data_IF_022840925394
#
_entry.id   IF_022840925394
#
_cell.length_a   1.000
_cell.length_b   1.000
_cell.length_c   1.000
_cell.angle_alpha   90.00
_cell.angle_beta   90.00
_cell.angle_gamma   90.00
#
_symmetry.space_group_name_H-M   'P 1'
#
loop_
_entity.id
_entity.type
_entity.pdbx_description
1 polymer ?
#
# COMPACT_ATOMS: atom_id res chain seq x y z
N UNK A 1 -12.11 -9.58 14.67
CA UNK A 1 -10.94 -10.46 13.87
C UNK A 1 -10.38 -9.50 13.08
N UNK A 2 -10.10 -8.11 13.39
CA UNK A 2 -9.96 -7.27 12.44
C UNK A 2 -8.75 -6.08 12.64
N UNK A 3 -7.59 -6.60 12.88
CA UNK A 3 -6.26 -6.18 13.22
C UNK A 3 -5.43 -6.48 12.24
N UNK A 4 -5.22 -8.25 12.32
CA UNK A 4 -4.01 -8.78 11.59
C UNK A 4 -4.68 -8.75 9.28
N UNK A 5 -5.46 -8.26 9.78
CA UNK A 5 -6.10 -9.04 8.11
C UNK A 5 -5.70 -7.54 8.00
N UNK A 6 -6.27 -6.26 8.23
CA UNK A 6 -5.95 -4.29 7.67
C UNK A 6 -4.93 -4.24 7.66
N UNK A 7 -3.76 -5.14 8.67
CA UNK A 7 -2.57 -5.06 9.07
C UNK A 7 -1.47 -5.19 7.62
N UNK A 8 -2.04 -6.00 7.01
CA UNK A 8 -1.48 -6.75 5.66
C UNK A 8 -1.83 -6.41 4.73
N UNK A 9 -3.00 -5.94 4.71
CA UNK A 9 -3.52 -4.52 3.49
C UNK A 9 -3.20 -3.53 3.07
N UNK A 10 -3.04 -2.67 4.62
CA UNK A 10 -1.99 -1.62 4.73
C UNK A 10 -0.25 -1.88 3.87
N UNK A 11 0.18 -2.85 4.30
CA UNK A 11 1.57 -2.90 4.08
C UNK A 11 1.61 -3.11 2.54
N UNK A 12 0.72 -3.90 1.77
CA UNK A 12 0.63 -3.87 0.62
C UNK A 12 0.51 -2.58 -0.10
N UNK A 13 -0.68 -1.48 -0.07
CA UNK A 13 -0.81 -0.68 -0.67
C UNK A 13 0.32 0.39 -0.04
N UNK A 14 0.72 0.66 0.63
CA UNK A 14 2.11 1.34 1.09
C UNK A 14 3.55 1.35 0.17
N UNK A 15 3.94 -0.11 -0.02
CA UNK A 15 4.60 -0.67 -0.67
C UNK A 15 3.99 -0.49 -2.57
N UNK A 16 2.98 -0.79 -2.96
CA UNK A 16 2.52 -0.03 -4.16
C UNK A 16 2.59 1.17 -4.31
N UNK A 17 2.30 2.07 -3.65
CA UNK A 17 2.52 3.48 -3.90
C UNK A 17 4.11 4.18 -3.78
N UNK A 18 4.65 3.40 -2.66
CA UNK A 18 6.24 4.11 -2.79
C UNK A 18 6.95 3.96 -3.64
N UNK A 19 6.86 2.44 -4.44
CA UNK A 19 7.62 2.11 -5.33
C UNK A 19 7.15 2.60 -6.81
N UNK A 20 5.93 3.67 -7.04
CA UNK A 20 5.68 3.88 -8.40
C UNK A 20 6.58 4.81 -8.51
N UNK A 21 7.27 5.43 -10.14
CA UNK A 21 7.86 6.09 -10.32
C UNK A 21 7.59 7.64 -10.81
N UNK A 22 6.38 7.91 -9.90
CA UNK A 22 6.04 8.79 -10.09
C UNK A 22 6.36 9.63 -8.87
N UNK A 23 6.53 8.53 -7.50
CA UNK A 23 6.23 9.13 -6.24
C UNK A 23 7.49 8.95 -5.96
N UNK A 24 7.90 10.80 -5.62
CA UNK A 24 9.64 11.44 -5.00
C UNK A 24 9.10 10.86 -3.27
N UNK A 25 7.68 11.25 -2.74
CA UNK A 25 8.00 11.38 -1.37
C UNK A 25 6.22 11.22 -1.02
N UNK A 26 5.99 10.27 0.29
CA UNK A 26 4.63 10.20 0.53
C UNK A 26 4.34 10.65 1.91
N UNK A 27 3.27 11.26 2.19
CA UNK A 27 3.04 11.89 3.60
C UNK A 27 2.02 11.13 4.51
N UNK A 28 2.37 10.29 5.38
CA UNK A 28 1.26 9.55 6.34
C UNK A 28 1.21 10.17 7.31
N UNK A 29 -0.37 10.46 7.72
CA UNK A 29 -0.90 10.43 8.87
C UNK A 29 -1.24 9.16 9.97
N UNK A 30 -0.27 9.60 10.77
CA UNK A 30 -0.32 8.74 12.12
C UNK A 30 -0.85 8.73 13.18
N UNK A 31 -2.06 8.44 14.25
CA UNK A 31 -2.00 8.69 15.43
C UNK A 31 -1.30 7.80 16.80
N UNK A 32 -0.81 6.56 15.90
CA UNK A 32 0.32 5.68 16.50
C UNK A 32 1.73 5.50 16.73
N UNK A 33 2.37 5.52 16.97
CA UNK A 33 3.81 4.89 16.69
C UNK A 33 4.12 3.68 16.32
N UNK A 34 2.99 2.74 16.15
CA UNK A 34 3.19 1.26 15.85
C UNK A 34 2.82 1.55 14.38
N UNK A 35 2.38 2.05 13.55
CA UNK A 35 1.18 2.83 12.41
C UNK A 35 2.83 2.98 11.42
N UNK A 36 3.55 3.87 11.91
CA UNK A 36 4.64 4.38 11.75
C UNK A 36 5.61 3.44 11.45
N UNK A 37 6.05 2.39 12.41
CA UNK A 37 6.70 1.21 11.98
C UNK A 37 6.59 0.66 10.85
N UNK A 38 4.81 0.25 10.60
CA UNK A 38 4.59 -0.33 9.63
C UNK A 38 4.77 -0.07 8.26
N UNK A 39 4.97 1.47 7.99
CA UNK A 39 5.39 1.89 7.08
C UNK A 39 6.81 1.91 6.56
N UNK A 40 7.86 2.04 7.57
CA UNK A 40 8.91 1.49 7.44
C UNK A 40 9.24 0.26 7.10
N UNK A 41 8.17 -1.11 7.22
CA UNK A 41 8.23 -2.35 6.92
C UNK A 41 7.86 -2.51 5.69
N UNK A 42 6.61 -1.53 4.94
CA UNK A 42 6.31 -1.54 3.90
C UNK A 42 7.33 -1.52 2.80
N UNK A 43 7.97 -0.41 3.15
CA UNK A 43 9.87 -0.18 2.18
C UNK A 43 10.67 -1.16 2.07
N UNK A 44 10.44 -1.85 2.86
CA UNK A 44 11.56 -3.47 2.40
C UNK A 44 10.64 -4.66 1.57
N UNK A 45 9.22 -4.53 1.77
CA UNK A 45 8.53 -5.58 0.87
C UNK A 45 8.72 -5.56 -0.40
N UNK A 46 8.79 -6.60 -1.15
CA UNK A 46 8.70 -6.62 -2.79
C UNK A 46 7.60 -7.49 -2.88
N UNK A 47 6.52 -6.47 -4.20
CA UNK A 47 5.52 -7.12 -4.52
C UNK A 47 5.92 -7.61 -5.79
N UNK A 48 5.49 -8.66 -5.74
CA UNK A 48 5.44 -9.42 -7.00
C UNK A 48 4.95 -9.02 -8.56
N UNK A 49 5.24 -9.24 -9.53
CA UNK A 49 4.74 -8.58 -10.69
C UNK A 49 2.72 -9.26 -10.62
N UNK A 50 2.68 -10.64 -10.24
CA UNK A 50 1.49 -11.32 -9.96
C UNK A 50 0.46 -10.34 -9.16
N UNK A 51 1.41 -9.78 -8.08
CA UNK A 51 0.24 -8.65 -6.99
C UNK A 51 0.02 -7.25 -7.99
N UNK A 52 1.00 -6.68 -8.41
CA UNK A 52 0.59 -5.80 -9.23
C UNK A 52 -0.52 -6.01 -10.26
N UNK A 53 -0.19 -6.99 -11.24
CA UNK A 53 -1.06 -7.18 -12.27
C UNK A 53 -2.65 -7.15 -11.40
N UNK A 54 -2.78 -8.26 -10.64
CA UNK A 54 -4.17 -8.20 -9.81
C UNK A 54 -4.36 -7.02 -9.30
N UNK A 55 -3.90 -6.18 -8.65
CA UNK A 55 -3.76 -4.48 -8.31
C UNK A 55 -5.02 -4.21 -9.75
N UNK A 56 -3.87 -3.91 -10.66
CA UNK A 56 -4.49 -3.20 -11.86
C UNK A 56 -5.44 -3.69 -12.68
N UNK A 57 -5.65 -5.13 -12.29
CA UNK A 57 -7.16 -5.63 -13.18
C UNK A 57 -8.12 -5.21 -12.00
N UNK A 58 -7.97 -5.14 -11.07
CA UNK A 58 -9.59 -4.25 -10.03
C UNK A 58 -9.09 -2.85 -10.33
N UNK A 59 -8.26 -1.82 -10.34
CA UNK A 59 -8.35 -0.87 -10.48
C UNK A 59 -8.63 -0.31 -12.24
N UNK A 60 -8.57 -1.22 -13.35
CA UNK A 60 -9.31 -1.07 -14.51
C UNK A 60 -10.61 -1.43 -14.19
N UNK A 61 -11.42 -2.09 -13.58
CA UNK A 61 -12.66 -2.18 -13.37
C UNK A 61 -13.28 -1.10 -12.72
N UNK A 62 -13.04 -0.79 -11.74
CA UNK A 62 -13.18 1.12 -10.84
C UNK A 62 -12.12 2.05 -11.13
N UNK A 63 -12.01 2.69 -12.22
CA UNK A 63 -11.40 4.08 -12.93
C UNK A 63 -11.53 5.01 -11.92
N UNK A 64 -10.14 5.36 -10.97
CA UNK A 64 -10.93 6.45 -10.07
C UNK A 64 -11.57 6.31 -9.51
N UNK A 65 -12.13 5.69 -7.86
CA UNK A 65 -13.34 5.32 -7.95
C UNK A 65 -13.28 6.47 -6.21
N UNK A 66 -12.39 7.18 -6.36
CA UNK A 66 -12.41 7.95 -5.51
C UNK A 66 -11.28 9.22 -5.52
N UNK A 67 -12.05 10.75 -6.61
CA UNK A 67 -11.05 11.67 -7.28
C UNK A 67 -11.09 12.65 -6.05
#
# INVERSE_FOLDING_TARGET
MNGASQLMDALILESFVLRHPLVASAVFGATKLWQLREVLDAMKVELTSEIIGDINKIHGRFPNPCP
#
